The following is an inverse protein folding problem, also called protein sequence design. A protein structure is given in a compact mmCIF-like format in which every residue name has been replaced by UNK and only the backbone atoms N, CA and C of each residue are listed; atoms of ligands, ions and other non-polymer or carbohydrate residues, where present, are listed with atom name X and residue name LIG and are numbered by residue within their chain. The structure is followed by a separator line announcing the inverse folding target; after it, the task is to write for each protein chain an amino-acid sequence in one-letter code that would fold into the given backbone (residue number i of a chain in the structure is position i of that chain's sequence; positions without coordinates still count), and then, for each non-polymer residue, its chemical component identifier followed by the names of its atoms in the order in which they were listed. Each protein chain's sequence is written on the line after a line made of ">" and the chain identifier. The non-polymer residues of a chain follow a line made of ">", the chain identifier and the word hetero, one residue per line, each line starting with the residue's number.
data_IF_614770463354
#
_entry.id   IF_614770463354
#
_cell.length_a   1.000
_cell.length_b   1.000
_cell.length_c   1.000
_cell.angle_alpha   90.00
_cell.angle_beta   90.00
_cell.angle_gamma   90.00
#
_symmetry.space_group_name_H-M   'P 1'
#
loop_
_entity.id
_entity.type
_entity.pdbx_description
1 polymer ?
#
# COMPACT_ATOMS: atom_id res chain seq x y z
N UNK A 1 0.03 3.91 3.95
CA UNK A 1 -0.44 5.01 4.64
C UNK A 1 -1.14 5.93 2.79
N UNK A 2 -1.82 6.81 3.31
CA UNK A 2 -2.75 7.34 2.43
C UNK A 2 -2.66 9.14 2.03
N UNK A 3 -1.87 9.79 3.03
CA UNK A 3 -1.08 11.05 3.49
C UNK A 3 -0.03 11.43 3.73
N UNK A 4 0.43 12.88 3.48
CA UNK A 4 1.73 13.31 4.12
C UNK A 4 2.36 12.76 5.33
N UNK A 5 1.55 12.54 5.91
CA UNK A 5 2.12 12.57 7.58
C UNK A 5 3.04 11.15 7.55
N UNK A 6 2.63 9.55 6.52
CA UNK A 6 2.72 8.66 6.40
C UNK A 6 4.24 8.35 5.24
N UNK A 7 4.53 9.22 4.96
CA UNK A 7 5.46 9.82 3.62
C UNK A 7 7.03 9.10 3.92
N UNK A 8 7.52 9.61 5.49
CA UNK A 8 8.86 9.50 6.05
C UNK A 8 8.35 7.59 6.49
N UNK A 9 7.45 6.86 6.73
CA UNK A 9 7.06 6.13 7.60
C UNK A 9 7.09 4.89 6.07
N UNK A 10 6.24 5.39 4.97
CA UNK A 10 6.31 4.54 3.84
C UNK A 10 7.59 4.73 3.16
N UNK A 11 8.11 5.41 3.36
CA UNK A 11 9.99 5.62 2.82
C UNK A 11 11.08 4.44 3.70
N UNK A 12 10.60 4.36 4.66
CA UNK A 12 11.23 4.23 5.45
C UNK A 12 10.95 2.24 5.62
N UNK A 13 9.60 1.34 5.56
CA UNK A 13 9.48 0.41 5.57
C UNK A 13 10.27 -0.20 4.11
N UNK A 14 10.05 -1.56 4.47
CA UNK A 14 11.13 -2.13 3.27
C UNK A 14 9.83 -2.92 2.31
N UNK A 15 8.71 -2.93 2.56
CA UNK A 15 7.48 -2.71 1.93
C UNK A 15 6.64 -1.47 1.99
N UNK A 16 7.11 -0.55 1.82
CA UNK A 16 5.81 1.02 2.21
C UNK A 16 4.63 1.00 0.79
N UNK A 17 3.62 1.09 1.59
CA UNK A 17 2.50 1.09 0.35
C UNK A 17 1.85 2.39 0.24
N UNK A 18 1.70 2.76 -0.71
CA UNK A 18 0.61 4.20 -0.45
C UNK A 18 -0.80 3.17 -1.32
N UNK A 19 -2.02 3.92 0.15
CA UNK A 19 -3.40 2.98 -0.68
C UNK A 19 -4.35 4.06 -1.19
N UNK A 20 -4.72 4.77 -2.23
CA UNK A 20 -6.05 5.72 -2.39
C UNK A 20 -5.13 6.86 -1.85
N UNK A 21 -3.98 7.14 -2.18
CA UNK A 21 -3.45 8.35 -1.64
C UNK A 21 -3.08 10.17 -2.04
N UNK A 22 -3.16 10.56 -2.05
CA UNK A 22 -2.85 12.16 -2.18
C UNK A 22 -1.68 11.79 -3.46
N UNK A 23 -2.37 12.54 -4.75
CA UNK A 23 -1.04 12.68 -5.79
C UNK A 23 0.33 12.50 -4.97
N UNK A 24 0.27 13.66 -4.32
CA UNK A 24 2.11 13.87 -3.74
C UNK A 24 2.64 12.68 -3.13
N UNK A 25 1.93 12.17 -2.28
CA UNK A 25 2.16 10.98 -1.33
C UNK A 25 2.40 9.49 -2.31
N UNK A 26 1.72 9.81 -3.61
CA UNK A 26 1.38 8.52 -3.90
C UNK A 26 2.76 8.81 -5.38
N UNK A 27 2.87 9.88 -5.67
CA UNK A 27 4.55 9.98 -6.45
C UNK A 27 5.70 9.78 -5.75
N UNK A 28 5.36 9.96 -4.29
CA UNK A 28 6.51 9.20 -3.57
C UNK A 28 7.02 8.07 -3.01
N UNK A 29 6.28 7.24 -2.88
CA UNK A 29 5.64 6.03 -2.76
C UNK A 29 6.28 4.67 -3.58
N UNK A 30 6.99 3.98 -2.96
CA UNK A 30 7.46 2.87 -4.01
C UNK A 30 6.59 1.97 -4.54
N UNK A 31 5.86 2.26 -4.00
CA UNK A 31 4.52 0.74 -4.19
C UNK A 31 2.69 1.55 -4.24
N UNK A 32 1.87 1.49 -4.90
CA UNK A 32 0.84 2.36 -4.82
C UNK A 32 -0.68 1.26 -5.08
N UNK A 33 -1.50 1.43 -4.53
CA UNK A 33 -2.67 0.93 -5.00
C UNK A 33 -3.79 2.18 -5.27
N UNK A 34 -4.15 2.52 -6.27
CA UNK A 34 -4.94 3.14 -6.84
C UNK A 34 -6.38 2.72 -7.07
N UNK A 35 -6.67 1.47 -7.05
CA UNK A 35 -8.12 1.07 -7.22
C UNK A 35 -8.11 -0.08 -6.55
N UNK A 36 -9.34 -0.46 -5.63
CA UNK A 36 -9.17 -1.66 -4.70
C UNK A 36 -9.37 -1.23 -3.51
N UNK A 37 -9.31 -2.36 -2.77
CA UNK A 37 -9.12 -1.99 -1.28
C UNK A 37 -7.93 -2.37 -0.46
N UNK A 38 -8.19 -2.70 0.97
CA UNK A 38 -6.70 -3.57 1.26
C UNK A 38 -6.88 -4.79 1.45
N UNK A 39 -7.25 -5.62 0.57
CA UNK A 39 -7.33 -6.73 -0.11
C UNK A 39 -6.05 -7.04 -0.39
N UNK A 40 -5.62 -5.77 -1.89
CA UNK A 40 -4.28 -5.99 -2.45
C UNK A 40 -3.06 -5.92 -1.45
N UNK A 41 -2.70 -5.75 -0.31
CA UNK A 41 -1.83 -5.74 0.77
C UNK A 41 -1.61 -6.88 1.22
N UNK A 42 -2.45 -8.17 0.75
CA UNK A 42 -2.45 -9.49 1.23
C UNK A 42 -1.99 -9.90 -0.49
N UNK A 43 -2.10 -9.81 -1.38
CA UNK A 43 -1.82 -10.09 -2.50
C UNK A 43 -0.06 -9.51 -2.99
N UNK A 44 0.35 -8.51 -2.05
CA UNK A 44 1.57 -7.56 -2.59
C UNK A 44 2.52 -8.75 -1.36
N UNK A 45 1.90 -9.34 -0.38
CA UNK A 45 2.78 -10.33 0.44
C UNK A 45 2.80 -11.66 0.51
N UNK A 46 2.51 -12.10 -1.06
CA UNK A 46 2.53 -13.31 -1.42
C UNK A 46 1.19 -14.11 -1.78
N UNK A 47 0.40 -13.47 -0.79
CA UNK A 47 -0.96 -14.79 -0.33
C UNK A 47 -1.78 -14.67 -1.76
N UNK A 48 -2.41 -15.92 -2.05
CA UNK A 48 -3.41 -16.15 -3.15
C UNK A 48 -4.72 -16.23 -2.13
N UNK A 49 -5.83 -16.00 -3.09
CA UNK A 49 -7.14 -15.19 -2.46
C UNK A 49 -7.73 -16.74 -1.83
N UNK A 50 -7.28 -17.91 -1.92
CA UNK A 50 -7.31 -19.38 -1.32
C UNK A 50 -6.99 -19.53 -0.13
N UNK A 51 -5.93 -18.60 0.34
CA UNK A 51 -4.97 -18.24 1.45
C UNK A 51 -5.84 -17.46 2.69
N UNK A 52 -7.35 -16.77 1.81
CA UNK A 52 -7.47 -15.62 2.71
C UNK A 52 -8.59 -16.41 4.28
N UNK A 53 -8.38 -15.72 5.09
CA UNK A 53 -9.34 -16.21 6.34
C UNK A 53 -10.78 -15.84 6.29
N UNK A 54 -11.81 -16.81 6.04
CA UNK A 54 -13.35 -16.55 5.94
C UNK A 54 -13.40 -16.23 7.26
#
# INVERSE_FOLDING_TARGET
>A
GDGANDLDMIKLAGTGVALHAKPMVAAEAPIRIDHGDLTGLLYIQGYRQSEFAS
#
